data_IF_526199343365
#
_entry.id   IF_526199343365
#
_cell.length_a   1.000
_cell.length_b   1.000
_cell.length_c   1.000
_cell.angle_alpha   90.00
_cell.angle_beta   90.00
_cell.angle_gamma   90.00
#
_symmetry.space_group_name_H-M   'P 1'
#
loop_
_entity.id
_entity.type
_entity.pdbx_description
1 polymer ?
#
# COMPACT_ATOMS: atom_id res chain seq x y z
N UNK A 1 -32.84 14.78 -1.29
CA UNK A 1 -32.90 15.60 0.11
C UNK A 1 -31.96 15.05 1.30
N UNK A 2 -30.53 16.02 1.61
CA UNK A 2 -29.84 15.37 2.51
C UNK A 2 -30.70 15.02 3.33
N UNK A 3 -30.58 14.00 4.07
CA UNK A 3 -31.13 13.12 5.53
C UNK A 3 -29.94 12.88 6.59
N UNK A 4 -30.39 13.60 7.57
CA UNK A 4 -30.01 13.56 9.10
C UNK A 4 -28.09 13.24 8.79
N UNK A 5 -27.53 13.67 9.60
CA UNK A 5 -26.36 13.32 10.65
C UNK A 5 -26.34 11.95 11.14
N UNK A 6 -25.68 11.22 10.98
CA UNK A 6 -25.19 10.04 11.62
C UNK A 6 -25.47 9.80 13.48
N UNK A 7 -25.46 11.02 13.84
CA UNK A 7 -25.87 11.46 15.52
C UNK A 7 -26.91 11.13 15.85
N UNK A 8 -28.23 11.04 14.93
CA UNK A 8 -29.72 10.33 15.65
C UNK A 8 -29.65 9.10 14.93
N UNK A 9 -28.79 8.49 14.47
CA UNK A 9 -28.96 7.11 13.84
C UNK A 9 -29.89 7.34 12.65
N UNK A 10 -28.78 6.30 11.59
CA UNK A 10 -29.52 5.72 10.18
C UNK A 10 -30.93 5.05 10.23
N UNK A 11 -31.74 5.05 9.17
CA UNK A 11 -33.03 3.97 8.75
C UNK A 11 -31.96 2.84 9.33
N UNK A 12 -33.08 1.67 9.26
CA UNK A 12 -32.43 0.22 9.59
C UNK A 12 -31.84 -0.15 8.19
N UNK A 13 -31.85 0.05 7.30
CA UNK A 13 -31.89 0.06 5.56
C UNK A 13 -30.96 0.86 5.33
N UNK A 14 -30.46 1.90 5.98
CA UNK A 14 -29.29 2.83 5.61
C UNK A 14 -28.22 2.81 6.24
N UNK A 15 -27.27 3.17 5.59
CA UNK A 15 -25.59 3.79 5.75
C UNK A 15 -24.88 4.70 6.47
N UNK A 16 -24.24 4.87 7.02
CA UNK A 16 -23.56 5.67 7.57
C UNK A 16 -22.09 6.41 6.58
N UNK A 17 -22.36 7.30 5.52
CA UNK A 17 -20.99 7.17 4.82
C UNK A 17 -19.88 7.89 6.08
N UNK A 18 -18.51 7.98 5.59
CA UNK A 18 -17.81 8.94 5.80
C UNK A 18 -17.71 10.28 6.58
N UNK A 19 -18.62 11.37 6.08
CA UNK A 19 -18.89 12.23 5.98
C UNK A 19 -20.38 12.55 6.86
N UNK A 20 -20.52 11.12 7.47
CA UNK A 20 -21.57 11.66 8.40
C UNK A 20 -22.81 11.31 8.15
N UNK A 21 -23.44 11.10 6.87
CA UNK A 21 -24.70 11.23 6.22
C UNK A 21 -25.36 9.75 6.23
N UNK A 22 -26.42 9.59 6.34
CA UNK A 22 -27.25 8.18 5.98
C UNK A 22 -27.70 8.44 4.62
N UNK A 23 -27.57 7.12 3.85
CA UNK A 23 -28.42 7.13 2.98
C UNK A 23 -27.91 5.02 2.63
N UNK A 24 -28.73 5.23 0.92
CA UNK A 24 -28.08 4.01 0.34
C UNK A 24 -27.49 3.67 -0.76
N UNK A 25 -26.52 2.75 -0.73
CA UNK A 25 -25.27 2.51 -2.45
C UNK A 25 -24.03 3.06 -1.90
N UNK A 26 -23.41 2.65 -3.06
CA UNK A 26 -21.70 2.46 -2.37
C UNK A 26 -21.25 3.92 -1.67
N UNK A 27 -21.68 5.08 -2.01
CA UNK A 27 -21.52 6.29 -1.88
C UNK A 27 -21.69 6.48 0.14
N UNK A 28 -22.43 5.78 0.52
CA UNK A 28 -22.62 5.80 1.88
C UNK A 28 -22.75 4.73 2.14
N UNK A 29 -22.27 3.25 1.77
CA UNK A 29 -22.20 1.76 2.40
C UNK A 29 -21.06 1.90 2.07
N UNK A 30 -19.84 1.92 1.38
CA UNK A 30 -18.36 1.96 0.82
C UNK A 30 -17.78 2.05 1.92
N UNK A 31 -16.19 2.20 1.57
CA UNK A 31 -15.51 2.63 2.28
C UNK A 31 -15.05 3.51 3.23
N UNK A 32 -15.08 3.25 4.61
CA UNK A 32 -15.27 4.06 5.55
C UNK A 32 -16.16 4.71 6.19
N UNK A 33 -17.41 3.57 5.55
CA UNK A 33 -18.74 3.87 6.26
C UNK A 33 -18.79 3.52 7.73
N UNK A 34 -19.28 4.77 8.44
CA UNK A 34 -18.98 5.04 9.74
C UNK A 34 -20.26 4.08 10.91
N UNK A 35 -21.41 3.38 10.20
CA UNK A 35 -22.14 2.95 10.77
C UNK A 35 -23.35 2.01 10.04
N UNK A 36 -24.17 1.62 10.64
CA UNK A 36 -25.32 0.93 9.57
C UNK A 36 -24.49 -0.56 8.86
N UNK A 37 -25.56 -0.45 7.42
CA UNK A 37 -25.24 -1.70 6.31
C UNK A 37 -24.00 -1.42 5.90
N UNK A 38 -22.75 -0.85 6.29
CA UNK A 38 -21.64 -0.91 5.56
C UNK A 38 -21.27 -2.49 4.65
N UNK A 39 -21.39 -2.32 3.96
CA UNK A 39 -20.47 -2.61 2.95
C UNK A 39 -18.90 -3.27 3.07
N UNK A 40 -18.78 -4.55 3.90
CA UNK A 40 -17.23 -4.94 3.60
C UNK A 40 -17.13 -5.12 2.02
N UNK A 41 -15.74 -5.01 1.47
CA UNK A 41 -15.87 -5.24 0.03
C UNK A 41 -16.26 -6.56 -0.26
N UNK A 42 -17.52 -7.05 -0.60
CA UNK A 42 -17.74 -8.56 -0.47
C UNK A 42 -17.32 -9.62 0.56
N UNK A 43 -16.28 -9.56 0.90
CA UNK A 43 -15.39 -10.87 1.11
C UNK A 43 -15.84 -11.11 2.95
N UNK A 44 -16.84 -11.88 2.93
CA UNK A 44 -16.80 -12.87 4.61
C UNK A 44 -15.99 -13.40 4.98
N UNK A 45 -15.34 -12.64 6.51
CA UNK A 45 -14.11 -13.19 6.81
C UNK A 45 -14.59 -14.56 7.49
N UNK A 46 -15.55 -15.54 7.39
CA UNK A 46 -15.58 -16.43 7.74
C UNK A 46 -15.01 -17.69 6.13
N UNK A 47 -15.48 -16.84 5.23
CA UNK A 47 -14.31 -17.07 4.16
C UNK A 47 -12.87 -17.10 4.01
N UNK A 48 -12.27 -16.09 4.68
CA UNK A 48 -10.65 -15.86 4.99
C UNK A 48 -10.52 -17.23 5.89
N UNK A 49 -11.10 -16.72 6.98
CA UNK A 49 -10.80 -18.03 7.88
C UNK A 49 -11.11 -19.45 7.84
N UNK A 50 -11.13 -20.50 6.49
CA UNK A 50 -12.15 -20.87 6.24
C UNK A 50 -11.46 -22.41 7.43
N UNK A 51 -12.36 -23.52 7.36
CA UNK A 51 -12.22 -24.69 8.84
C UNK A 51 -10.80 -25.41 8.23
N UNK A 52 -10.35 -25.34 7.23
CA UNK A 52 -9.47 -25.85 6.45
C UNK A 52 -7.91 -25.17 6.93
N UNK A 53 -8.29 -24.06 6.54
CA UNK A 53 -7.13 -23.21 7.04
C UNK A 53 -6.95 -22.80 8.59
N UNK A 54 -7.95 -22.62 9.48
CA UNK A 54 -7.98 -22.88 11.00
C UNK A 54 -7.19 -23.83 11.46
N UNK A 55 -7.62 -24.98 10.52
CA UNK A 55 -7.24 -26.45 11.61
C UNK A 55 -5.47 -26.40 10.93
N UNK A 56 -5.30 -26.11 10.21
CA UNK A 56 -4.13 -26.53 9.36
C UNK A 56 -2.85 -25.62 10.55
N UNK A 57 -3.40 -24.24 11.26
CA UNK A 57 -2.96 -23.64 11.80
C UNK A 57 -2.71 -24.38 13.44
N UNK A 58 -4.01 -24.83 13.96
CA UNK A 58 -3.90 -26.03 15.13
C UNK A 58 -2.89 -26.78 15.04
N UNK A 59 -2.55 -27.61 13.65
CA UNK A 59 -1.98 -28.54 13.70
C UNK A 59 -0.21 -28.37 13.58
N UNK A 60 -0.04 -27.44 13.78
CA UNK A 60 1.55 -27.18 13.83
C UNK A 60 1.62 -26.84 15.14
N UNK A 61 0.84 -26.77 15.99
CA UNK A 61 0.97 -26.90 17.65
C UNK A 61 0.61 -28.52 17.78
N UNK A 62 0.56 -28.96 17.26
CA UNK A 62 -0.51 -30.41 17.46
C UNK A 62 -0.41 -30.92 19.01
N UNK A 63 0.84 -31.13 19.43
CA UNK A 63 1.03 -32.02 20.99
C UNK A 63 0.67 -30.69 22.09
N UNK A 64 0.36 -29.30 21.62
CA UNK A 64 0.30 -28.56 23.03
C UNK A 64 -1.10 -29.02 23.51
N UNK A 65 -1.22 -28.65 24.61
CA UNK A 65 -2.44 -28.53 25.71
C UNK A 65 -3.64 -27.97 25.32
N UNK A 66 -3.36 -26.25 24.69
CA UNK A 66 -4.05 -25.02 23.97
C UNK A 66 -4.89 -26.15 22.90
N UNK A 67 -4.42 -27.29 22.29
CA UNK A 67 -4.86 -27.88 21.07
C UNK A 67 -6.89 -27.42 20.74
N UNK A 68 -7.58 -28.12 22.21
CA UNK A 68 -8.50 -28.47 22.16
C UNK A 68 -9.73 -26.65 22.71
N UNK A 69 -8.41 -25.95 22.98
CA UNK A 69 -8.50 -24.74 23.58
C UNK A 69 -9.44 -24.07 22.45
N UNK A 70 -8.87 -23.96 21.30
CA UNK A 70 -8.92 -22.70 19.97
C UNK A 70 -9.93 -23.69 19.30
N UNK A 71 -11.28 -22.81 19.03
CA UNK A 71 -11.86 -23.28 18.00
C UNK A 71 -11.99 -22.08 16.83
N UNK A 72 -12.73 -22.33 15.41
CA UNK A 72 -12.98 -21.93 14.62
C UNK A 72 -14.38 -20.76 15.00
N UNK A 73 -15.24 -21.26 15.78
CA UNK A 73 -16.43 -20.60 16.66
C UNK A 73 -16.30 -19.42 17.27
N UNK A 74 -15.31 -19.44 18.30
CA UNK A 74 -14.88 -18.75 19.14
C UNK A 74 -13.86 -17.66 18.57
N UNK A 75 -13.09 -17.96 17.36
CA UNK A 75 -12.17 -17.21 16.75
C UNK A 75 -13.50 -16.10 15.47
N UNK A 76 -14.54 -16.75 15.32
CA UNK A 76 -15.66 -16.22 14.50
C UNK A 76 -16.28 -14.74 15.22
N UNK A 77 -16.74 -15.25 16.46
CA UNK A 77 -17.49 -14.81 17.60
C UNK A 77 -16.57 -13.61 18.03
N UNK A 78 -15.12 -14.00 18.49
CA UNK A 78 -14.33 -12.87 18.67
C UNK A 78 -14.39 -11.90 17.48
N UNK A 79 -14.09 -12.37 16.89
CA UNK A 79 -14.09 -11.35 15.42
C UNK A 79 -15.13 -10.58 14.52
N UNK A 80 -16.70 -10.78 15.12
CA UNK A 80 -17.54 -10.44 15.64
C UNK A 80 -17.90 -9.10 16.22
N UNK A 81 -16.61 -9.14 17.56
CA UNK A 81 -16.97 -8.45 18.62
C UNK A 81 -15.73 -7.27 18.50
N UNK A 82 -14.96 -7.78 17.41
CA UNK A 82 -13.92 -6.87 17.15
C UNK A 82 -14.30 -5.89 15.54
N UNK A 83 -14.96 -5.01 15.62
CA UNK A 83 -15.91 -4.40 14.22
C UNK A 83 -14.31 -3.51 13.42
N UNK A 84 -12.72 -3.26 13.92
CA UNK A 84 -12.05 -2.85 13.69
C UNK A 84 -11.05 -3.63 13.16
N UNK A 85 -11.21 -5.02 13.18
CA UNK A 85 -9.88 -5.76 12.68
C UNK A 85 -10.34 -6.55 11.70
N UNK A 86 -9.45 -6.38 11.04
CA UNK A 86 -9.62 -6.93 9.14
C UNK A 86 -10.46 -6.37 8.63
N UNK A 87 -11.51 -5.40 9.26
CA UNK A 87 -11.85 -4.33 8.10
C UNK A 87 -11.37 -3.00 7.90
N UNK A 88 -10.26 -2.42 7.75
CA UNK A 88 -9.63 -1.86 7.25
C UNK A 88 -8.22 -1.81 6.86
N UNK A 89 -8.01 -1.72 5.54
CA UNK A 89 -6.83 -2.02 4.46
C UNK A 89 -7.73 -3.42 3.90
N UNK A 90 -7.74 -3.63 2.71
CA UNK A 90 -7.57 -4.88 1.92
C UNK A 90 -6.26 -5.41 1.39
N UNK A 91 -6.05 -6.87 1.48
CA UNK A 91 -4.74 -7.51 0.46
C UNK A 91 -4.47 -6.46 -0.61
N UNK A 92 -5.30 -6.36 -1.24
CA UNK A 92 -5.30 -5.90 -2.61
C UNK A 92 -4.66 -4.17 -2.07
N UNK A 93 -5.15 -3.54 -1.15
CA UNK A 93 -4.54 -1.95 -0.95
C UNK A 93 -3.35 -2.02 -0.61
N UNK A 94 -2.70 -3.06 0.00
CA UNK A 94 -1.46 -3.46 0.38
C UNK A 94 -0.59 -3.99 -0.53
N UNK A 95 -0.99 -5.07 -1.70
CA UNK A 95 -0.69 -5.15 -2.92
C UNK A 95 -1.04 -4.34 -4.12
N UNK A 96 -1.52 -3.16 -3.89
CA UNK A 96 -1.88 -2.18 -5.36
C UNK A 96 -1.09 -1.08 -5.65
N UNK A 97 -0.23 -0.54 -4.43
CA UNK A 97 0.96 0.31 -4.61
C UNK A 97 2.63 -0.75 -4.03
N UNK A 98 2.86 -1.44 -4.52
CA UNK A 98 4.21 -2.18 -4.38
C UNK A 98 4.98 -1.66 -5.45
N UNK A 99 6.01 -1.36 -5.54
CA UNK A 99 7.17 -1.15 -6.28
C UNK A 99 7.04 -1.39 -7.75
N UNK A 100 6.61 -0.73 -8.39
CA UNK A 100 6.40 -1.16 -10.00
C UNK A 100 7.25 -0.13 -11.08
N UNK A 101 7.72 -0.61 -12.26
CA UNK A 101 8.45 0.37 -13.13
C UNK A 101 9.83 0.34 -12.50
N UNK A 102 11.07 0.82 -13.68
CA UNK A 102 12.52 1.12 -13.29
C UNK A 102 12.75 1.85 -12.08
N UNK A 103 12.23 2.58 -11.33
CA UNK A 103 12.37 3.06 -9.77
C UNK A 103 11.39 2.61 -8.92
N UNK A 104 10.80 1.41 -8.91
CA UNK A 104 9.62 0.66 -8.28
C UNK A 104 9.11 1.95 -7.42
N UNK A 105 8.27 2.59 -8.32
CA UNK A 105 7.10 3.88 -7.69
C UNK A 105 6.33 3.15 -7.06
N UNK A 106 6.08 3.16 -5.65
CA UNK A 106 5.82 2.88 -3.99
C UNK A 106 4.76 3.74 -3.60
N UNK A 107 3.17 3.21 -2.83
CA UNK A 107 2.72 3.69 -1.83
C UNK A 107 1.78 5.05 -3.15
N UNK A 108 0.71 4.96 -2.61
CA UNK A 108 -0.81 5.71 -2.98
C UNK A 108 -0.46 7.17 -3.48
N UNK A 109 0.59 7.87 -2.18
CA UNK A 109 1.24 9.07 -1.82
C UNK A 109 1.67 9.87 -3.42
N UNK A 110 2.91 8.28 -3.93
CA UNK A 110 3.18 8.69 -5.35
C UNK A 110 2.47 8.36 -6.45
N UNK A 111 1.38 7.34 -6.17
CA UNK A 111 0.69 6.38 -7.72
C UNK A 111 -0.33 7.88 -8.03
N UNK A 112 -0.93 8.33 -6.77
CA UNK A 112 -2.07 9.32 -7.16
C UNK A 112 -1.64 10.40 -7.74
N UNK A 113 -1.01 11.39 -7.37
CA UNK A 113 -0.39 12.37 -8.05
C UNK A 113 0.59 11.90 -9.67
N UNK A 114 1.28 11.08 -9.63
CA UNK A 114 2.10 10.52 -10.96
C UNK A 114 0.99 10.14 -12.07
N UNK A 115 -0.37 9.68 -11.75
CA UNK A 115 -1.54 9.43 -12.20
C UNK A 115 -1.98 10.97 -12.91
N UNK A 116 -2.56 11.35 -12.15
CA UNK A 116 -2.92 13.08 -12.43
C UNK A 116 -2.39 13.73 -13.34
N UNK A 117 -0.57 13.45 -13.79
CA UNK A 117 0.66 14.22 -14.15
C UNK A 117 0.29 13.73 -15.73
N UNK A 118 0.02 12.16 -15.42
CA UNK A 118 0.55 11.03 -16.90
C UNK A 118 -0.62 10.48 -17.56
N UNK A 119 -1.55 11.53 -16.86
CA UNK A 119 -2.71 10.62 -17.71
C UNK A 119 -3.24 9.42 -17.52
N UNK A 120 -3.30 8.71 -16.43
CA UNK A 120 -3.25 7.48 -15.89
C UNK A 120 -4.20 7.28 -14.47
N UNK A 121 -5.00 6.38 -14.41
CA UNK A 121 -5.45 6.00 -12.79
C UNK A 121 -4.40 5.48 -12.39
N UNK A 122 -3.99 6.07 -11.41
CA UNK A 122 -2.75 5.81 -10.03
C UNK A 122 -3.69 5.14 -8.99
N UNK A 123 -4.69 5.65 -8.86
CA UNK A 123 -5.37 5.07 -7.58
C UNK A 123 -6.17 3.81 -8.02
N UNK A 124 -7.02 3.64 -8.65
CA UNK A 124 -7.99 2.63 -9.71
C UNK A 124 -7.50 1.44 -10.13
N UNK A 125 -6.34 1.94 -10.76
CA UNK A 125 -5.79 1.00 -11.54
C UNK A 125 -4.16 1.09 -11.79
N UNK A 126 -3.46 1.01 -10.40
CA UNK A 126 -2.32 0.94 -10.42
C UNK A 126 -0.72 0.28 -11.24
N UNK A 127 -1.46 -1.12 -11.34
CA UNK A 127 -1.30 -2.27 -12.45
C UNK A 127 -0.55 -1.57 -13.78
N UNK A 128 -1.27 -0.41 -14.12
CA UNK A 128 -0.74 0.23 -15.17
C UNK A 128 0.94 0.55 -15.49
N UNK A 129 1.34 0.77 -14.27
CA UNK A 129 2.93 1.10 -14.06
C UNK A 129 3.60 -0.14 -14.35
N UNK A 130 2.63 -1.41 -14.21
CA UNK A 130 3.46 -2.94 -14.26
C UNK A 130 3.14 -3.26 -15.53
N UNK A 131 2.37 -3.01 -16.44
CA UNK A 131 1.92 -3.60 -18.13
C UNK A 131 2.05 -2.72 -18.79
N UNK A 132 2.22 -0.95 -19.02
CA UNK A 132 2.75 -0.36 -19.71
C UNK A 132 4.08 0.13 -19.87
N UNK A 133 4.59 -0.40 -20.38
CA UNK A 133 6.35 0.01 -20.26
C UNK A 133 6.92 1.78 -20.54
N UNK A 134 5.49 2.76 -21.48
CA UNK A 134 5.60 3.85 -21.73
C UNK A 134 5.21 5.14 -20.00
N UNK A 135 4.15 4.48 -19.86
CA UNK A 135 3.74 4.61 -18.13
C UNK A 135 4.57 4.55 -17.39
N UNK A 136 5.55 3.42 -17.18
CA UNK A 136 6.62 2.96 -16.36
C UNK A 136 7.46 3.77 -16.43
N UNK A 137 7.86 3.95 -17.58
CA UNK A 137 9.34 5.16 -17.85
C UNK A 137 9.08 6.64 -17.36
N UNK A 138 7.03 6.93 -17.79
CA UNK A 138 7.01 8.27 -17.52
C UNK A 138 6.70 8.04 -15.37
N UNK A 139 6.66 7.19 -15.01
CA UNK A 139 6.49 7.19 -13.56
C UNK A 139 7.65 7.53 -12.88
N UNK A 140 8.66 6.59 -13.73
CA UNK A 140 10.09 7.08 -12.62
C UNK A 140 11.13 8.18 -13.43
N UNK A 141 10.77 8.70 -14.34
CA UNK A 141 11.27 9.99 -14.54
C UNK A 141 10.07 11.32 -13.89
N UNK A 142 9.05 10.82 -13.56
CA UNK A 142 7.79 11.98 -12.36
C UNK A 142 8.54 11.81 -11.30
N UNK A 143 9.11 10.70 -11.23
CA UNK A 143 9.57 10.38 -9.33
C UNK A 143 10.73 11.21 -9.49
N UNK A 144 11.48 10.97 -10.44
CA UNK A 144 12.84 11.49 -10.64
C UNK A 144 12.95 13.03 -10.29
N UNK A 145 12.09 13.59 -11.17
CA UNK A 145 12.01 15.12 -11.65
C UNK A 145 11.14 15.72 -9.54
N UNK A 146 10.09 15.21 -9.52
CA UNK A 146 9.77 15.79 -8.33
C UNK A 146 10.59 15.53 -6.86
N UNK A 147 11.40 14.24 -6.58
CA UNK A 147 11.57 14.09 -5.73
C UNK A 147 13.44 14.00 -5.54
N UNK A 148 13.95 13.56 -6.77
CA UNK A 148 15.59 13.59 -7.06
C UNK A 148 16.01 14.18 -7.68
N UNK A 149 15.71 15.04 -8.77
CA UNK A 149 16.38 16.12 -9.19
C UNK A 149 17.39 17.13 -8.93
N UNK A 150 16.88 17.73 -7.80
CA UNK A 150 16.78 19.08 -6.73
C UNK A 150 18.39 18.27 -6.16
N UNK A 151 18.73 17.54 -6.16
CA UNK A 151 19.59 17.17 -5.10
C UNK A 151 20.84 16.40 -6.04
N UNK A 152 20.45 16.46 -7.14
CA UNK A 152 21.79 16.07 -8.04
C UNK A 152 23.40 16.68 -8.22
N UNK A 153 23.34 18.35 -7.56
CA UNK A 153 23.86 19.22 -7.25
C UNK A 153 25.14 19.19 -6.29
N UNK A 154 24.35 17.93 -5.34
CA UNK A 154 24.95 17.63 -3.77
C UNK A 154 25.88 16.25 -3.83
N UNK A 155 25.45 15.79 -5.10
CA UNK A 155 26.33 14.57 -5.41
C UNK A 155 25.62 13.01 -5.67
N UNK A 156 25.74 12.23 -6.05
CA UNK A 156 25.31 10.79 -6.12
C UNK A 156 24.50 10.49 -5.02
N UNK A 157 25.17 10.38 -3.88
CA UNK A 157 24.72 10.11 -2.50
C UNK A 157 23.58 10.67 -2.22
N UNK A 158 23.50 11.86 -2.29
CA UNK A 158 22.42 12.20 -1.61
C UNK A 158 21.28 12.36 -2.49
N UNK A 159 21.38 11.38 -4.15
CA UNK A 159 19.93 11.05 -4.85
C UNK A 159 19.51 10.22 -4.50
N UNK A 160 20.71 8.79 -3.69
CA UNK A 160 20.80 7.78 -2.83
C UNK A 160 19.79 7.78 -2.27
N UNK A 161 19.85 9.12 -1.23
CA UNK A 161 19.04 9.61 -0.01
C UNK A 161 17.95 9.69 -0.45
N UNK A 162 17.48 10.57 -1.35
CA UNK A 162 16.25 11.10 -2.14
C UNK A 162 15.42 10.08 -2.07
N UNK A 163 16.12 9.21 -2.86
CA UNK A 163 15.14 7.70 -3.50
C UNK A 163 15.13 6.94 -1.78
N UNK A 164 15.42 6.35 -1.48
CA UNK A 164 15.30 5.62 -0.02
C UNK A 164 16.45 5.69 0.87
N UNK A 165 15.86 7.04 2.10
CA UNK A 165 17.19 7.32 3.03
C UNK A 165 17.27 6.19 4.11
N UNK A 166 16.55 5.19 3.87
CA UNK A 166 16.53 4.06 5.51
C UNK A 166 18.32 3.30 4.64
N UNK A 167 18.75 3.73 3.77
CA UNK A 167 19.74 2.92 3.27
C UNK A 167 21.22 3.38 3.55
N UNK A 168 21.00 4.79 4.11
CA UNK A 168 21.81 5.69 4.26
C UNK A 168 22.77 5.48 6.12
N UNK A 169 23.27 6.28 6.17
CA UNK A 169 23.89 6.34 7.53
C UNK A 169 24.59 4.88 8.04
N UNK A 170 25.08 4.07 6.68
CA UNK A 170 25.50 3.28 7.18
C UNK A 170 24.81 1.95 8.07
N UNK A 171 23.39 2.09 7.89
CA UNK A 171 22.26 1.24 7.84
C UNK A 171 22.04 -0.11 6.46
N UNK A 172 22.34 0.07 5.60
CA UNK A 172 22.53 -0.54 4.52
C UNK A 172 23.57 -0.75 3.52
N UNK A 173 24.60 -0.58 3.96
CA UNK A 173 26.39 -0.59 2.98
C UNK A 173 26.28 -1.24 2.01
N UNK A 174 25.91 -2.25 1.95
CA UNK A 174 25.69 -3.01 0.96
C UNK A 174 25.29 -1.98 -0.30
N UNK A 175 23.78 -2.57 -0.33
CA UNK A 175 22.67 -1.67 -1.24
C UNK A 175 23.25 -0.04 -1.31
N UNK A 176 24.13 0.62 -1.05
CA UNK A 176 24.49 1.49 -0.96
C UNK A 176 25.63 1.58 -2.30
N UNK A 177 26.39 0.59 -1.89
CA UNK A 177 27.62 0.37 -2.57
C UNK A 177 27.07 -0.12 -4.00
N UNK A 178 25.96 -1.19 -4.03
CA UNK A 178 25.60 -1.91 -5.48
C UNK A 178 25.08 -0.70 -6.50
N UNK A 179 24.43 -0.14 -5.83
CA UNK A 179 24.04 1.66 -6.37
C UNK A 179 25.15 2.55 -6.99
N UNK A 180 26.37 2.70 -6.38
CA UNK A 180 27.29 3.49 -6.75
C UNK A 180 28.38 2.43 -7.94
N UNK A 181 28.38 1.33 -7.52
CA UNK A 181 28.90 0.40 -8.59
C UNK A 181 27.84 0.57 -10.04
N UNK A 182 26.68 0.20 -10.11
CA UNK A 182 26.26 0.75 -11.20
C UNK A 182 26.60 2.23 -11.68
N UNK A 183 26.55 2.95 -10.96
CA UNK A 183 26.76 4.84 -11.16
C UNK A 183 27.79 4.63 -12.08
N UNK A 184 28.91 4.66 -11.62
CA UNK A 184 30.47 4.61 -12.19
C UNK A 184 30.56 3.72 -12.77
N UNK A 185 29.87 2.49 -13.12
CA UNK A 185 29.83 2.33 -14.58
C UNK A 185 29.41 2.44 -15.21
N UNK A 186 28.09 3.36 -15.20
CA UNK A 186 27.30 4.18 -16.19
C UNK A 186 28.28 5.37 -16.55
N UNK A 187 28.70 6.06 -15.65
CA UNK A 187 29.95 6.74 -15.67
C UNK A 187 30.74 6.94 -16.82
N UNK A 188 30.99 5.64 -16.91
CA UNK A 188 32.51 5.15 -17.49
C UNK A 188 32.30 4.88 -18.85
N UNK A 189 30.88 4.24 -19.13
CA UNK A 189 30.15 4.27 -20.65
C UNK A 189 30.00 5.38 -21.49
N UNK A 190 29.63 6.47 -20.42
CA UNK A 190 29.73 7.74 -21.10
C UNK A 190 30.87 8.56 -21.10
N UNK A 191 31.63 8.01 -20.96
CA UNK A 191 33.31 8.95 -20.58
C UNK A 191 33.05 10.20 -19.96
N UNK A 192 32.20 10.19 -18.98
CA UNK A 192 32.26 11.47 -17.72
C UNK A 192 32.63 10.80 -16.00
N UNK A 193 33.38 11.63 -15.65
CA UNK A 193 33.51 11.16 -14.11
C UNK A 193 32.64 10.97 -13.58
N UNK A 194 32.34 10.36 -12.19
CA UNK A 194 31.20 10.14 -11.69
C UNK A 194 30.93 11.27 -10.66
N UNK A 195 32.25 11.95 -10.37
CA UNK A 195 32.68 12.91 -9.39
C UNK A 195 32.41 12.67 -8.31
N UNK A 196 32.31 13.62 -6.67
CA UNK A 196 32.61 13.45 -5.52
C UNK A 196 30.90 13.08 -5.08
N UNK A 197 31.34 12.80 -3.78
CA UNK A 197 29.90 12.27 -2.62
C UNK A 197 29.47 11.43 -2.79
N UNK A 198 29.79 10.37 -3.46
CA UNK A 198 29.10 9.34 -4.19
C UNK A 198 28.12 8.33 -3.24
N UNK A 199 28.61 8.16 -1.49
CA UNK A 199 27.81 7.36 -0.59
C UNK A 199 26.57 8.79 0.19
N UNK A 200 26.17 7.80 0.72
CA UNK A 200 25.41 8.27 1.95
C UNK A 200 25.56 7.16 2.73
#
# INVERSE_FOLDING_TARGET
>A
MVKAQCGNGCAANECCSTFGYCGTGPEFCGANCQGGLCSNNGISRADIATPEFFNAMLNQGATCPGKNFYSRGAFLDALDSLTQFARTGSVEESRRYYGCGPLQLSWNYNYGPAGSELLFDGLGAPETVASDPLIAFKAALWFWTKNVAATMSQGFGATIRAINPIECNGAERDKVQFRIDYFTRYCNQLNVAPGDSLTC
#
